data_IF_567885696491
#
_entry.id   IF_567885696491
#
_cell.length_a   1.000
_cell.length_b   1.000
_cell.length_c   1.000
_cell.angle_alpha   90.00
_cell.angle_beta   90.00
_cell.angle_gamma   90.00
#
_symmetry.space_group_name_H-M   'P 1'
#
loop_
_entity.id
_entity.type
_entity.pdbx_description
1 polymer ?
#
# COMPACT_ATOMS: atom_id res chain seq x y z
N UNK A 1 8.74 17.18 6.64
CA UNK A 1 8.02 16.23 8.00
C UNK A 1 6.86 16.10 6.94
N UNK A 2 6.68 14.66 6.31
CA UNK A 2 5.87 14.17 5.76
C UNK A 2 4.75 13.75 6.50
N UNK A 3 3.58 14.38 6.26
CA UNK A 3 2.57 13.36 7.52
C UNK A 3 2.12 12.00 7.41
N UNK A 4 2.26 11.88 8.70
CA UNK A 4 1.93 10.52 9.20
C UNK A 4 0.17 9.97 8.19
N UNK A 5 -0.38 10.92 8.13
CA UNK A 5 -1.83 10.62 8.60
C UNK A 5 -2.12 11.23 6.86
N UNK A 6 -3.00 10.36 6.48
CA UNK A 6 -4.19 10.23 4.78
C UNK A 6 -5.37 10.31 5.56
N UNK A 7 -6.05 11.58 5.01
CA UNK A 7 -7.27 11.96 5.51
C UNK A 7 -7.97 12.16 4.06
N UNK A 8 -9.10 11.53 3.31
CA UNK A 8 -10.12 11.75 2.61
C UNK A 8 -11.23 11.48 2.54
N UNK A 9 -12.25 12.34 2.89
CA UNK A 9 -13.93 12.23 3.40
C UNK A 9 -13.77 11.16 5.16
N UNK A 10 -14.52 10.76 4.74
CA UNK A 10 -14.38 9.48 5.98
C UNK A 10 -13.43 8.41 6.01
N UNK A 11 -12.66 8.42 5.15
CA UNK A 11 -11.56 7.41 5.38
C UNK A 11 -10.12 8.28 5.90
N UNK A 12 -9.53 7.57 6.89
CA UNK A 12 -8.31 8.34 7.97
C UNK A 12 -7.00 6.94 7.87
N UNK A 13 -6.34 7.03 7.52
CA UNK A 13 -5.19 6.40 7.43
C UNK A 13 -3.85 7.09 8.27
N UNK A 14 -3.60 6.39 9.46
CA UNK A 14 -2.42 6.83 10.04
C UNK A 14 -1.32 6.11 9.95
N UNK A 15 0.16 5.90 10.23
CA UNK A 15 0.85 4.82 9.83
C UNK A 15 2.03 5.88 11.14
N UNK A 16 1.91 4.79 12.51
CA UNK A 16 2.59 5.16 12.99
C UNK A 16 3.78 3.89 13.78
N UNK A 17 5.15 4.67 13.57
CA UNK A 17 6.06 3.73 14.26
C UNK A 17 6.47 3.50 15.50
N UNK A 18 6.67 2.24 15.55
CA UNK A 18 6.53 1.45 17.35
C UNK A 18 7.65 1.21 17.18
N UNK A 19 7.86 2.16 19.01
CA UNK A 19 9.22 1.18 19.31
C UNK A 19 10.06 -0.14 19.70
N UNK A 20 8.71 -0.63 20.06
CA UNK A 20 8.66 -2.27 20.31
C UNK A 20 7.20 -3.09 19.28
N UNK A 21 8.17 -4.16 19.31
CA UNK A 21 7.34 -5.28 18.33
C UNK A 21 7.35 -4.33 16.23
N UNK A 22 6.24 -4.37 15.05
CA UNK A 22 6.52 -4.27 14.00
C UNK A 22 6.63 -2.80 14.17
N UNK A 23 7.48 -3.10 12.93
CA UNK A 23 8.62 -1.34 13.15
C UNK A 23 7.37 -0.42 12.46
N UNK A 24 6.37 -0.69 11.70
CA UNK A 24 5.10 0.49 11.20
C UNK A 24 3.90 -0.44 11.34
N UNK A 25 2.92 0.35 11.85
CA UNK A 25 1.57 0.15 12.11
C UNK A 25 0.63 0.65 11.22
N UNK A 26 -0.10 0.36 10.44
CA UNK A 26 -1.01 1.30 10.07
C UNK A 26 -2.33 0.85 10.41
N UNK A 27 -2.93 2.16 10.88
CA UNK A 27 -4.66 2.43 11.35
C UNK A 27 -5.01 2.78 10.41
N UNK A 28 -6.25 1.98 9.47
CA UNK A 28 -7.18 2.80 9.04
C UNK A 28 -8.33 2.61 9.91
N UNK A 29 -9.38 3.93 9.85
CA UNK A 29 -10.38 4.29 10.39
C UNK A 29 -11.34 4.39 8.84
N UNK A 30 -12.51 3.64 8.39
CA UNK A 30 -13.44 4.12 7.07
C UNK A 30 -14.93 3.97 7.89
N UNK A 31 -15.16 5.05 8.43
CA UNK A 31 -16.45 5.51 8.21
C UNK A 31 -16.51 5.15 10.04
N UNK A 32 -17.50 4.30 10.18
CA UNK A 32 -17.95 3.16 11.64
C UNK A 32 -16.92 2.15 11.67
N UNK A 33 -15.90 1.68 10.65
CA UNK A 33 -14.98 0.68 11.34
C UNK A 33 -13.66 0.69 10.88
N UNK A 34 -13.17 0.89 12.37
CA UNK A 34 -11.52 0.86 12.50
C UNK A 34 -10.76 -0.97 12.42
N UNK A 35 -9.47 -0.62 11.96
CA UNK A 35 -8.78 -1.62 11.86
C UNK A 35 -7.12 -1.54 11.95
N UNK A 36 -6.38 -2.47 12.47
CA UNK A 36 -4.87 -1.84 12.37
C UNK A 36 -4.29 -2.97 11.19
N UNK A 37 -3.06 -2.71 10.59
CA UNK A 37 -2.66 -3.39 9.34
C UNK A 37 -1.45 -3.08 9.55
N UNK A 38 -0.73 -4.85 9.60
CA UNK A 38 0.88 -4.39 9.30
C UNK A 38 0.96 -4.48 8.01
N UNK A 39 0.32 -5.06 6.77
CA UNK A 39 0.62 -5.29 5.37
C UNK A 39 -0.14 -4.16 4.87
N UNK A 40 -0.15 -3.44 3.57
CA UNK A 40 -0.43 -2.39 3.18
C UNK A 40 -1.82 -3.20 2.05
N UNK A 41 -1.25 -4.35 1.28
CA UNK A 41 -2.14 -4.94 0.51
C UNK A 41 -3.73 -5.51 1.41
N UNK A 42 -3.03 -5.78 2.55
CA UNK A 42 -4.72 -5.70 3.32
C UNK A 42 -5.38 -4.78 4.21
N UNK A 43 -4.74 -3.57 4.07
CA UNK A 43 -5.39 -2.24 4.39
C UNK A 43 -5.94 -1.48 2.98
N UNK A 44 -5.23 -2.11 1.56
CA UNK A 44 -6.01 -1.59 0.42
C UNK A 44 -7.03 -2.69 0.01
N UNK A 45 -7.18 -3.57 0.52
CA UNK A 45 -8.15 -4.36 0.85
C UNK A 45 -9.07 -3.97 1.07
N UNK A 46 -9.16 -3.73 3.02
CA UNK A 46 -9.51 -3.23 3.73
C UNK A 46 -10.84 -2.12 3.23
N UNK A 47 -9.70 -1.17 2.73
CA UNK A 47 -10.18 0.20 2.50
C UNK A 47 -11.21 -0.03 1.13
N UNK A 48 -11.35 -1.02 0.33
CA UNK A 48 -12.02 -1.84 -0.39
C UNK A 48 -11.89 -0.50 -1.81
N UNK A 49 -11.21 0.53 -2.14
CA UNK A 49 -11.88 1.60 -2.68
C UNK A 49 -10.91 1.57 -4.20
N UNK A 50 -11.91 1.98 -5.29
CA UNK A 50 -11.75 1.69 -6.66
C UNK A 50 -10.64 2.09 -6.95
N UNK A 51 -9.55 0.65 -7.61
CA UNK A 51 -8.94 1.56 -8.18
C UNK A 51 -9.05 2.67 -9.55
N UNK A 52 -8.55 3.66 -10.20
CA UNK A 52 -8.71 4.50 -10.71
C UNK A 52 -9.36 5.99 -10.40
N UNK A 53 -9.67 5.59 -9.22
CA UNK A 53 -10.00 6.90 -8.33
C UNK A 53 -9.11 8.45 -8.29
N UNK A 54 -8.93 9.54 -8.39
CA UNK A 54 -8.16 10.30 -7.88
C UNK A 54 -7.47 10.50 -6.24
N UNK A 55 -8.68 9.79 -5.75
CA UNK A 55 -8.18 9.37 -4.25
C UNK A 55 -7.49 8.12 -4.02
N UNK A 56 -8.20 7.08 -5.13
CA UNK A 56 -7.02 5.82 -4.86
C UNK A 56 -5.81 6.01 -5.39
N UNK A 57 -5.51 6.66 -6.17
CA UNK A 57 -4.44 6.62 -6.83
C UNK A 57 -3.15 7.74 -5.91
N UNK A 58 -3.75 9.04 -5.19
CA UNK A 58 -3.12 9.74 -3.72
C UNK A 58 -2.90 8.46 -2.80
N UNK A 59 -3.83 7.25 -2.17
CA UNK A 59 -3.28 6.99 -1.31
C UNK A 59 -2.12 5.73 -1.93
N UNK A 60 -2.17 4.98 -3.07
CA UNK A 60 -1.02 4.83 -3.04
C UNK A 60 -0.18 5.02 -3.84
N UNK A 61 -0.09 6.03 -4.09
CA UNK A 61 1.14 7.33 -4.02
C UNK A 61 1.60 7.44 -2.96
N UNK A 62 0.95 7.72 -1.67
CA UNK A 62 1.19 8.00 -0.16
C UNK A 62 1.73 6.67 0.28
N UNK A 63 1.30 5.40 -0.08
CA UNK A 63 1.86 4.24 0.27
C UNK A 63 3.12 4.05 -0.28
N UNK A 64 3.69 4.57 -1.51
CA UNK A 64 4.17 3.98 -2.50
C UNK A 64 5.58 5.13 -1.65
N UNK A 65 5.64 6.76 -1.23
CA UNK A 65 6.16 7.44 -0.68
C UNK A 65 6.91 6.83 0.08
N UNK A 66 6.61 6.12 1.46
CA UNK A 66 7.39 5.24 2.44
C UNK A 66 8.21 4.00 2.01
N UNK A 67 7.85 3.80 1.02
CA UNK A 67 8.66 2.06 0.37
C UNK A 67 9.89 2.50 -0.20
N UNK A 68 10.21 4.02 -0.44
CA UNK A 68 11.46 4.62 -0.80
C UNK A 68 12.53 5.01 0.36
N UNK A 69 12.44 4.32 1.43
CA UNK A 69 12.87 3.52 2.43
C UNK A 69 13.51 2.32 2.20
N UNK A 70 15.00 2.40 2.02
CA UNK A 70 15.98 1.75 0.84
C UNK A 70 15.55 0.20 0.26
N UNK A 71 15.01 0.07 -1.17
CA UNK A 71 15.55 -1.01 -1.70
C UNK A 71 16.19 -2.21 -0.89
N UNK A 72 15.44 -3.28 -0.31
CA UNK A 72 16.29 -4.55 -0.29
C UNK A 72 15.14 -5.18 -1.64
N UNK A 73 16.28 -5.30 -3.02
CA UNK A 73 15.86 -5.71 -3.85
C UNK A 73 16.10 -6.96 -4.05
N UNK A 74 14.41 -8.05 -3.78
CA UNK A 74 14.38 -8.85 -3.90
C UNK A 74 14.01 -9.27 -5.29
N UNK A 75 15.01 -9.60 -6.39
CA UNK A 75 15.24 -10.65 -7.06
C UNK A 75 14.34 -11.33 -6.97
N UNK A 76 12.91 -11.38 -7.43
CA UNK A 76 12.11 -12.70 -8.41
C UNK A 76 12.76 -12.33 -9.79
N UNK A 77 13.71 -13.40 -9.84
CA UNK A 77 14.08 -13.49 -11.45
C UNK A 77 13.25 -14.39 -11.98
N UNK A 78 12.08 -14.61 -12.88
CA UNK A 78 11.70 -15.37 -13.75
C UNK A 78 11.10 -14.48 -14.97
N UNK A 79 11.82 -14.28 -15.88
CA UNK A 79 12.20 -14.93 -16.89
C UNK A 79 11.18 -15.17 -17.97
N UNK A 80 11.24 -15.26 -19.30
CA UNK A 80 10.44 -14.89 -20.51
C UNK A 80 10.30 -16.08 -20.53
N UNK A 81 8.77 -16.47 -20.88
CA UNK A 81 7.61 -16.61 -21.54
C UNK A 81 6.46 -16.42 -21.98
N UNK A 82 6.72 -15.75 -23.15
CA UNK A 82 5.51 -15.01 -24.09
C UNK A 82 6.22 -14.94 -25.38
N UNK A 83 6.53 -16.18 -26.19
CA UNK A 83 6.05 -15.84 -27.44
C UNK A 83 6.05 -17.23 -28.28
N UNK A 84 5.45 -17.04 -29.51
CA UNK A 84 4.78 -18.12 -29.99
C UNK A 84 5.35 -19.28 -30.66
N UNK A 85 4.52 -20.63 -31.10
CA UNK A 85 5.13 -21.46 -31.60
C UNK A 85 5.01 -20.68 -32.98
N UNK A 86 5.97 -21.28 -34.04
CA UNK A 86 5.73 -20.51 -35.41
C UNK A 86 4.88 -21.10 -36.63
N UNK A 87 4.70 -20.59 -37.52
CA UNK A 87 4.00 -20.65 -38.50
C UNK A 87 5.13 -20.64 -39.89
N UNK A 88 5.38 -22.34 -39.95
CA UNK A 88 6.33 -22.21 -41.67
C UNK A 88 5.21 -22.38 -42.12
#
# INVERSE_FOLDING_TARGET
>A
MKSERFVAGQLWIERTKQREGPPYVYTCWSGKTSKLFTDRKALLKFVKWPPKTPTGDCLRQWLLSFEQEPVVVGLKADDKSTDVKGCV
#
